data_IF_549269240611
#
_entry.id   IF_549269240611
#
_cell.length_a   1.000
_cell.length_b   1.000
_cell.length_c   1.000
_cell.angle_alpha   90.00
_cell.angle_beta   90.00
_cell.angle_gamma   90.00
#
_symmetry.space_group_name_H-M   'P 1'
#
loop_
_entity.id
_entity.type
_entity.pdbx_description
1 polymer ?
#
# COMPACT_ATOMS: atom_id res chain seq x y z
N UNK A 1 3.69 23.61 60.54
CA UNK A 1 4.54 23.36 61.93
C UNK A 1 4.95 22.51 61.28
N UNK A 2 6.43 22.30 60.93
CA UNK A 2 8.13 21.02 60.79
C UNK A 2 7.63 20.04 60.08
N UNK A 3 8.45 19.74 58.95
CA UNK A 3 9.35 19.63 58.91
C UNK A 3 10.28 18.10 59.00
N UNK A 4 11.18 17.70 58.61
CA UNK A 4 12.11 16.54 58.57
C UNK A 4 11.13 14.55 57.64
N UNK A 5 12.22 14.36 57.06
CA UNK A 5 13.84 13.86 56.79
C UNK A 5 13.78 13.56 55.91
N UNK A 6 15.24 14.54 55.52
CA UNK A 6 16.79 13.47 55.11
C UNK A 6 16.69 12.74 54.03
N UNK A 7 17.62 12.93 53.36
CA UNK A 7 19.08 13.23 52.96
C UNK A 7 19.67 13.20 51.50
N UNK A 8 20.65 14.13 51.39
CA UNK A 8 21.31 14.77 50.31
C UNK A 8 22.55 13.43 49.94
N UNK A 9 22.78 13.11 48.66
CA UNK A 9 23.73 12.36 48.03
C UNK A 9 24.24 13.06 46.67
N UNK A 10 25.40 13.64 46.48
CA UNK A 10 25.79 14.17 45.72
C UNK A 10 25.76 13.67 44.22
N UNK A 11 25.44 13.87 43.07
CA UNK A 11 24.99 13.13 41.78
C UNK A 11 26.41 13.80 41.31
N UNK A 12 27.51 13.82 40.70
CA UNK A 12 28.19 14.49 39.54
C UNK A 12 27.69 14.58 38.60
N UNK A 13 27.05 15.62 37.66
CA UNK A 13 26.86 15.94 36.65
C UNK A 13 28.05 15.42 35.27
N UNK A 14 27.89 13.92 35.15
CA UNK A 14 28.32 13.55 33.41
C UNK A 14 27.74 14.43 32.82
N UNK A 15 28.28 15.41 32.02
CA UNK A 15 27.97 15.98 30.70
C UNK A 15 27.63 15.06 29.75
N UNK A 16 26.93 14.18 29.49
CA UNK A 16 26.96 13.69 28.30
C UNK A 16 26.73 14.19 27.30
N UNK A 17 27.87 14.19 26.34
CA UNK A 17 28.21 14.92 25.33
C UNK A 17 26.78 13.94 24.69
N UNK A 18 25.78 14.73 23.61
CA UNK A 18 24.97 13.51 22.93
C UNK A 18 25.68 13.12 21.70
N UNK A 19 26.28 12.41 21.43
CA UNK A 19 26.55 11.32 20.45
C UNK A 19 25.52 11.72 19.41
N UNK A 20 25.58 12.34 18.80
CA UNK A 20 24.70 12.09 17.41
C UNK A 20 25.02 11.02 16.78
N UNK A 21 24.42 9.87 16.96
CA UNK A 21 24.50 8.78 15.90
C UNK A 21 23.54 8.75 14.88
N UNK A 22 24.43 9.45 13.84
CA UNK A 22 23.95 9.59 12.59
C UNK A 22 23.00 8.58 11.83
N UNK A 23 21.37 8.41 12.23
CA UNK A 23 21.00 6.89 11.67
C UNK A 23 21.94 6.40 10.97
N UNK A 24 21.96 5.28 10.22
CA UNK A 24 21.80 4.16 9.34
C UNK A 24 20.58 4.52 8.54
N UNK A 25 20.60 5.02 7.38
CA UNK A 25 19.63 5.29 6.62
C UNK A 25 18.49 4.37 6.40
N UNK A 26 17.14 4.78 7.22
CA UNK A 26 16.28 3.70 7.14
C UNK A 26 16.24 3.50 5.64
N UNK A 27 15.70 1.71 5.01
CA UNK A 27 15.17 0.99 3.78
C UNK A 27 13.99 2.30 3.52
N UNK A 28 14.12 2.92 2.18
CA UNK A 28 13.18 3.23 1.88
C UNK A 28 12.22 2.05 1.09
N UNK A 29 10.95 1.96 1.69
CA UNK A 29 9.89 0.94 1.00
C UNK A 29 9.39 0.80 -0.25
N UNK A 30 9.72 2.01 -0.52
CA UNK A 30 8.66 1.84 -2.43
C UNK A 30 9.42 0.94 -3.05
N UNK A 31 11.14 0.95 -2.67
CA UNK A 31 11.84 0.22 -3.45
C UNK A 31 11.97 -1.30 -3.39
N UNK A 32 11.44 -1.92 -2.29
CA UNK A 32 11.71 -3.18 -1.45
C UNK A 32 10.56 -4.21 -2.18
N UNK A 33 9.35 -3.55 -2.90
CA UNK A 33 8.65 -4.09 -3.92
C UNK A 33 8.90 -4.50 -5.39
N UNK A 34 8.90 -5.51 -5.79
CA UNK A 34 9.06 -5.76 -7.49
C UNK A 34 7.94 -5.21 -7.95
N UNK A 35 8.57 -5.33 -9.85
CA UNK A 35 7.78 -4.30 -10.46
C UNK A 35 7.07 -5.35 -10.52
N UNK A 36 5.51 -5.08 -11.60
CA UNK A 36 4.85 -5.70 -12.41
C UNK A 36 5.37 -6.93 -13.35
N UNK A 37 4.68 -8.22 -13.30
CA UNK A 37 5.26 -9.49 -14.08
C UNK A 37 5.28 -8.70 -15.98
N UNK A 38 4.36 -8.34 -16.71
CA UNK A 38 4.32 -6.91 -17.71
C UNK A 38 4.26 -5.64 -17.36
N UNK A 39 4.86 -4.93 -18.82
CA UNK A 39 4.40 -3.79 -18.91
C UNK A 39 2.67 -3.75 -18.77
N UNK A 40 2.15 -4.48 -19.22
CA UNK A 40 0.17 -3.79 -19.12
C UNK A 40 -0.46 -3.83 -17.93
N UNK A 41 0.70 -4.44 -16.43
CA UNK A 41 -0.03 -3.70 -15.73
C UNK A 41 0.30 -2.02 -15.46
N UNK A 42 -0.34 -1.19 -15.23
CA UNK A 42 -0.30 0.50 -15.06
C UNK A 42 -0.90 0.42 -13.78
N UNK A 43 -0.03 1.48 -12.77
CA UNK A 43 -0.97 1.64 -11.87
C UNK A 43 -2.22 2.27 -12.04
N UNK A 44 -2.91 1.75 -10.62
CA UNK A 44 -4.15 2.14 -10.81
C UNK A 44 -4.38 4.00 -9.88
N UNK A 45 -5.14 4.97 -10.76
CA UNK A 45 -5.84 6.17 -9.76
C UNK A 45 -5.92 5.67 -8.42
N UNK A 46 -5.46 7.15 -7.62
CA UNK A 46 -5.72 7.05 -6.39
C UNK A 46 -7.27 7.26 -5.92
N UNK A 47 -7.41 6.64 -5.27
CA UNK A 47 -8.86 6.43 -5.01
C UNK A 47 -9.26 5.87 -3.51
N UNK A 48 -10.40 6.08 -2.71
CA UNK A 48 -10.39 5.47 -0.86
C UNK A 48 -10.14 4.00 -0.98
N UNK A 49 -10.63 3.70 -1.79
CA UNK A 49 -10.73 2.44 -2.03
C UNK A 49 -9.64 1.54 -2.70
N UNK A 50 -8.58 2.25 -2.67
CA UNK A 50 -7.31 1.68 -3.65
C UNK A 50 -5.90 2.07 -2.77
N UNK A 51 -5.39 0.91 -1.46
CA UNK A 51 -4.07 1.67 -1.34
C UNK A 51 -3.01 1.67 -2.13
N UNK A 52 -2.54 2.52 -2.23
CA UNK A 52 -0.79 3.03 -2.84
C UNK A 52 -0.14 4.09 -1.92
N UNK A 53 0.95 3.46 -2.29
CA UNK A 53 2.11 4.66 -1.22
C UNK A 53 2.24 4.11 -0.07
N UNK A 54 2.90 4.99 0.98
CA UNK A 54 3.17 4.78 1.89
C UNK A 54 2.05 4.61 3.05
N UNK A 55 1.61 4.02 4.18
CA UNK A 55 0.77 3.78 4.88
C UNK A 55 0.81 3.40 6.38
N UNK A 56 0.14 4.03 7.12
CA UNK A 56 0.14 3.70 8.77
C UNK A 56 -1.12 2.82 8.90
N UNK A 57 -0.67 2.10 10.39
CA UNK A 57 -1.72 1.24 11.03
C UNK A 57 -3.07 1.67 10.76
N UNK A 58 -3.46 2.81 10.72
CA UNK A 58 -5.06 3.76 10.68
C UNK A 58 -5.31 3.56 9.00
N UNK A 59 -4.44 3.86 8.53
CA UNK A 59 -4.72 4.28 6.60
C UNK A 59 -5.13 2.88 6.42
N UNK A 60 -4.49 1.75 7.17
CA UNK A 60 -4.22 0.47 6.36
C UNK A 60 -6.02 -0.12 6.94
N UNK A 61 -6.23 0.26 8.41
CA UNK A 61 -7.62 0.00 8.96
C UNK A 61 -8.93 0.80 8.18
N UNK A 62 -8.89 1.92 7.61
CA UNK A 62 -9.43 2.46 7.01
C UNK A 62 -9.52 2.27 5.39
N UNK A 63 -8.79 1.98 4.71
CA UNK A 63 -9.04 1.27 3.48
C UNK A 63 -9.22 -0.08 3.79
N UNK A 64 -9.37 -0.98 4.29
CA UNK A 64 -10.13 -1.93 4.99
C UNK A 64 -11.37 -1.82 5.47
N UNK A 65 -11.86 -0.94 5.70
CA UNK A 65 -13.20 -0.30 6.07
C UNK A 65 -13.64 0.00 4.93
N UNK A 66 -13.37 1.04 3.97
CA UNK A 66 -13.42 1.37 2.64
C UNK A 66 -13.82 0.44 1.57
N UNK A 67 -12.89 -0.71 1.71
CA UNK A 67 -13.55 -1.75 0.77
C UNK A 67 -14.61 -3.02 1.42
N UNK A 68 -15.23 -2.40 2.56
CA UNK A 68 -16.44 -3.18 3.17
C UNK A 68 -15.92 -4.10 4.04
N UNK A 69 -14.78 -4.10 4.62
CA UNK A 69 -14.31 -5.00 5.91
C UNK A 69 -14.37 -4.33 6.90
N UNK A 70 -14.50 -5.04 8.09
CA UNK A 70 -14.63 -4.77 9.83
C UNK A 70 -13.08 -4.25 10.05
N UNK A 71 -12.51 -2.80 9.37
CA UNK A 71 -11.11 -2.51 10.00
C UNK A 71 -11.23 -1.88 11.27
N UNK A 72 -12.06 -2.30 12.21
CA UNK A 72 -12.04 -1.42 13.46
C UNK A 72 -10.73 -1.98 14.31
N UNK A 73 -10.61 -2.86 14.43
CA UNK A 73 -9.26 -3.30 15.47
C UNK A 73 -8.05 -3.80 15.18
N UNK A 74 -8.05 -3.41 13.85
CA UNK A 74 -6.90 -3.99 12.77
C UNK A 74 -5.86 -2.61 12.77
N UNK A 75 -6.13 -1.50 13.06
CA UNK A 75 -4.63 -0.76 13.82
C UNK A 75 -4.27 -1.17 15.11
N UNK A 76 -4.98 -1.66 15.73
CA UNK A 76 -4.78 -2.10 17.35
C UNK A 76 -3.95 -3.22 16.85
N UNK A 77 -4.03 -4.22 16.28
CA UNK A 77 -3.86 -5.34 15.71
C UNK A 77 -2.16 -5.53 15.33
N UNK A 78 -1.99 -4.31 14.24
CA UNK A 78 -0.52 -4.54 13.67
C UNK A 78 -0.20 -3.78 14.70
N UNK A 79 -0.22 -2.46 15.34
CA UNK A 79 0.57 -2.26 16.41
C UNK A 79 1.03 -3.17 17.58
N UNK A 80 0.27 -3.93 17.73
CA UNK A 80 0.62 -5.17 19.28
C UNK A 80 2.10 -6.30 18.15
N UNK A 81 1.69 -5.94 17.13
CA UNK A 81 3.09 -6.90 16.33
C UNK A 81 4.26 -6.14 15.94
N UNK A 82 4.06 -5.10 16.36
CA UNK A 82 5.23 -3.79 16.19
C UNK A 82 5.35 -3.15 15.17
N UNK A 83 4.03 -3.03 14.31
CA UNK A 83 4.17 -2.58 12.77
C UNK A 83 4.51 -0.95 12.90
N UNK A 84 5.50 -0.72 12.47
CA UNK A 84 6.16 0.64 11.94
C UNK A 84 5.56 2.02 10.91
N UNK A 85 5.81 1.14 9.61
CA UNK A 85 5.34 1.81 8.80
C UNK A 85 4.77 0.71 7.71
N UNK A 86 3.64 1.15 6.34
CA UNK A 86 4.11 -0.06 5.11
C UNK A 86 4.13 1.01 3.83
N UNK A 87 4.28 0.20 2.79
CA UNK A 87 4.30 0.82 1.60
C UNK A 87 3.39 -0.27 0.49
N UNK A 88 2.36 0.23 -0.42
CA UNK A 88 1.58 -0.28 -1.16
C UNK A 88 1.29 0.21 -2.83
N UNK A 89 1.33 -0.85 -3.29
CA UNK A 89 1.12 -0.77 -4.63
C UNK A 89 0.45 -1.13 -5.00
N UNK A 90 -0.72 -0.76 -5.99
CA UNK A 90 -1.73 -0.95 -6.79
C UNK A 90 -2.01 -1.14 -8.70
N UNK A 91 -1.65 -2.01 -9.29
CA UNK A 91 -1.91 -2.09 -10.60
C UNK A 91 -3.37 -3.16 -10.95
N UNK A 92 -3.61 -2.36 -12.68
CA UNK A 92 -4.35 -3.20 -13.20
C UNK A 92 -4.04 -3.39 -14.94
N UNK A 93 -4.01 -4.59 -15.19
CA UNK A 93 -3.68 -4.67 -16.48
C UNK A 93 -4.71 -4.71 -17.82
N UNK A 94 -3.89 -3.88 -18.36
CA UNK A 94 -4.93 -2.93 -19.56
C UNK A 94 -5.56 -3.71 -20.09
N UNK A 95 -7.12 -3.64 -19.89
CA UNK A 95 -7.80 -4.59 -21.15
C UNK A 95 -8.04 -5.81 -20.89
N UNK A 96 -7.88 -6.30 -19.18
CA UNK A 96 -8.19 -7.57 -19.01
C UNK A 96 -9.30 -6.98 -17.33
N UNK A 97 -9.53 -8.07 -16.85
CA UNK A 97 -10.21 -7.59 -15.30
C UNK A 97 -8.98 -8.10 -14.28
N UNK A 98 -7.87 -8.20 -14.79
CA UNK A 98 -7.12 -8.04 -13.81
C UNK A 98 -6.15 -7.39 -12.65
N UNK A 99 -6.43 -7.74 -11.48
CA UNK A 99 -5.30 -6.42 -10.28
C UNK A 99 -4.26 -7.81 -9.81
N UNK A 100 -3.12 -6.75 -9.74
CA UNK A 100 -1.77 -6.91 -8.77
C UNK A 100 -1.91 -6.08 -7.87
N UNK A 101 -1.71 -6.84 -6.66
CA UNK A 101 -1.08 -5.38 -5.44
C UNK A 101 -0.19 -6.08 -4.64
N UNK A 102 0.92 -4.83 -4.41
CA UNK A 102 1.84 -5.33 -3.75
C UNK A 102 2.14 -4.63 -2.50
N UNK A 103 1.97 -5.77 -1.49
CA UNK A 103 2.28 -4.73 -0.01
C UNK A 103 3.28 -4.82 1.00
N UNK A 104 4.28 -4.11 1.54
CA UNK A 104 4.88 -4.50 2.92
C UNK A 104 4.84 -3.99 4.24
N UNK A 105 4.82 -4.81 4.86
CA UNK A 105 4.47 -4.29 6.29
C UNK A 105 5.62 -4.25 7.28
N UNK A 106 6.42 -3.01 7.56
CA UNK A 106 7.93 -2.99 8.16
C UNK A 106 7.71 -3.05 9.85
N UNK A 107 8.14 -4.27 10.80
CA UNK A 107 7.65 -4.32 12.03
C UNK A 107 9.06 -3.66 12.62
N UNK A 108 8.87 -3.77 13.92
CA UNK A 108 10.03 -3.11 15.03
C UNK A 108 11.21 -4.20 15.35
N UNK A 109 10.47 -5.76 14.50
CA UNK A 109 11.76 -6.65 14.79
C UNK A 109 11.41 -7.78 13.92
N UNK A 110 11.92 -8.83 14.07
CA UNK A 110 11.48 -10.12 12.91
C UNK A 110 10.27 -11.25 13.73
N UNK A 111 10.36 -10.91 15.19
CA UNK A 111 9.54 -11.87 16.25
C UNK A 111 7.97 -11.25 15.93
N UNK A 112 7.85 -9.87 15.77
CA UNK A 112 6.77 -9.32 15.38
C UNK A 112 6.22 -9.51 14.02
N UNK A 113 6.95 -9.34 13.01
CA UNK A 113 6.58 -10.10 11.81
C UNK A 113 6.22 -11.37 11.70
N UNK A 114 7.02 -12.29 11.91
CA UNK A 114 6.79 -13.72 11.87
C UNK A 114 5.16 -13.92 12.85
N UNK A 115 5.24 -13.32 13.65
CA UNK A 115 3.86 -13.51 14.62
C UNK A 115 2.57 -13.24 13.49
N UNK A 116 2.80 -11.62 12.81
CA UNK A 116 1.88 -11.15 12.16
C UNK A 116 1.81 -12.57 10.80
N UNK A 117 2.52 -12.86 10.26
CA UNK A 117 3.21 -13.93 9.10
C UNK A 117 2.43 -15.05 9.46
N UNK A 118 2.30 -15.21 10.42
CA UNK A 118 1.90 -16.72 11.32
C UNK A 118 0.21 -16.80 11.31
N UNK A 119 0.46 -15.61 11.78
CA UNK A 119 -1.31 -14.98 11.82
C UNK A 119 -2.31 -15.07 10.54
N UNK A 120 -1.46 -14.41 9.84
CA UNK A 120 -2.38 -14.28 8.42
C UNK A 120 -2.56 -15.78 7.68
N UNK A 121 -1.27 -16.48 8.03
CA UNK A 121 -1.60 -17.89 7.26
C UNK A 121 -2.38 -18.83 7.66
N UNK A 122 -2.82 -18.88 9.00
CA UNK A 122 -4.17 -19.16 10.13
C UNK A 122 -5.19 -18.58 9.21
N UNK A 123 -5.67 -17.38 9.02
CA UNK A 123 -6.52 -16.94 8.69
C UNK A 123 -6.47 -17.13 7.48
N UNK A 124 -6.13 -16.89 6.57
CA UNK A 124 -6.12 -17.57 4.83
C UNK A 124 -6.54 -19.10 4.81
N UNK A 125 -5.99 -20.34 5.31
CA UNK A 125 -6.56 -21.74 5.45
C UNK A 125 -7.48 -21.98 6.07
N UNK A 126 -8.24 -20.76 7.51
CA UNK A 126 -9.66 -21.06 7.83
C UNK A 126 -10.90 -20.15 6.67
N UNK A 127 -10.25 -19.16 5.88
CA UNK A 127 -11.32 -18.68 5.30
C UNK A 127 -12.03 -19.61 4.55
N UNK A 128 -13.69 -19.19 4.38
CA UNK A 128 -14.22 -19.65 3.52
C UNK A 128 -14.26 -19.83 2.05
N UNK A 129 -13.29 -19.43 1.63
CA UNK A 129 -13.16 -18.68 0.01
C UNK A 129 -12.27 -19.63 -0.16
N UNK A 130 -11.33 -20.16 1.13
CA UNK A 130 -10.11 -20.84 0.60
C UNK A 130 -10.31 -22.14 -0.08
N UNK A 131 -9.08 -22.08 -1.31
CA UNK A 131 -9.56 -23.30 -1.98
C UNK A 131 -8.34 -24.36 -2.47
N UNK A 132 -7.97 -23.60 -1.78
CA UNK A 132 -5.82 -24.98 -1.45
C UNK A 132 -5.08 -23.82 -1.47
N UNK A 133 -3.95 -24.60 -1.58
CA UNK A 133 -2.12 -24.23 -0.98
C UNK A 133 -1.64 -24.03 -2.43
N UNK A 134 -1.17 -22.79 -2.45
CA UNK A 134 -0.21 -22.37 -4.29
C UNK A 134 1.42 -22.63 -3.09
N UNK A 135 1.50 -23.65 -4.04
CA UNK A 135 3.49 -23.49 -3.85
C UNK A 135 4.01 -22.23 -3.97
N UNK A 136 5.10 -21.83 -2.83
CA UNK A 136 5.57 -20.95 -2.91
C UNK A 136 7.26 -21.52 -3.22
N UNK A 137 7.38 -22.90 -3.13
CA UNK A 137 8.55 -23.26 -2.94
C UNK A 137 9.46 -22.88 -4.45
N UNK A 138 10.55 -22.63 -3.65
CA UNK A 138 11.72 -22.68 -3.04
C UNK A 138 11.98 -21.64 -1.82
N UNK A 139 10.60 -20.37 -1.83
CA UNK A 139 11.15 -19.53 -1.15
C UNK A 139 10.63 -19.43 0.43
N UNK A 140 11.96 -19.20 1.10
CA UNK A 140 11.88 -19.54 2.63
C UNK A 140 11.24 -18.96 3.33
N UNK A 141 10.46 -19.10 4.53
CA UNK A 141 9.19 -18.55 5.38
C UNK A 141 7.85 -17.91 4.59
N UNK A 142 7.45 -18.57 3.38
CA UNK A 142 6.26 -18.39 2.60
C UNK A 142 5.15 -18.81 2.12
N UNK A 143 3.96 -19.16 2.18
CA UNK A 143 3.13 -19.48 1.92
C UNK A 143 2.21 -18.80 0.16
N UNK A 144 1.21 -19.95 -0.09
CA UNK A 144 0.89 -18.93 -1.32
C UNK A 144 -0.96 -19.82 -0.90
N UNK A 145 -2.05 -19.25 -1.82
CA UNK A 145 -3.34 -19.83 -1.31
C UNK A 145 -4.15 -19.02 -2.96
N UNK A 146 -5.09 -19.99 -2.92
CA UNK A 146 -5.81 -19.33 -3.59
C UNK A 146 -7.24 -19.44 -3.24
N UNK A 147 -8.56 -18.11 -2.91
CA UNK A 147 -9.42 -17.95 -2.49
C UNK A 147 -10.22 -18.00 -3.99
N UNK A 148 -11.89 -18.06 -3.79
CA UNK A 148 -12.33 -17.96 -4.58
C UNK A 148 -13.81 -17.23 -4.36
N UNK A 149 -13.98 -16.03 -5.03
CA UNK A 149 -15.23 -14.96 -4.49
C UNK A 149 -16.05 -14.57 -5.05
N UNK A 150 -17.38 -14.58 -4.06
CA UNK A 150 -18.65 -14.86 -4.62
C UNK A 150 -18.79 -16.01 -5.85
N UNK A 151 -19.67 -16.35 -6.67
CA UNK A 151 -20.31 -17.30 -7.18
C UNK A 151 -20.48 -16.91 -8.39
N UNK A 152 -20.56 -18.25 -9.49
CA UNK A 152 -21.37 -17.76 -10.86
C UNK A 152 -20.68 -17.18 -11.78
N UNK A 153 -22.05 -15.91 -12.01
CA UNK A 153 -21.31 -14.94 -12.65
C UNK A 153 -20.75 -13.69 -11.84
N UNK A 154 -20.12 -13.89 -10.75
CA UNK A 154 -20.01 -12.97 -10.19
C UNK A 154 -17.89 -13.95 -9.51
N UNK A 155 -18.36 -14.57 -10.15
CA UNK A 155 -16.76 -15.65 -9.22
C UNK A 155 -15.89 -14.94 -10.05
N UNK A 156 -15.00 -14.52 -8.68
CA UNK A 156 -13.42 -14.37 -8.78
C UNK A 156 -12.55 -14.74 -7.95
N UNK A 157 -11.25 -14.99 -8.55
CA UNK A 157 -10.13 -15.75 -8.45
C UNK A 157 -9.11 -14.47 -7.75
N UNK A 158 -9.25 -15.12 -6.39
CA UNK A 158 -7.69 -14.38 -5.84
C UNK A 158 -6.67 -15.19 -5.69
N UNK A 159 -5.52 -14.93 -6.03
CA UNK A 159 -4.42 -15.53 -5.88
C UNK A 159 -3.55 -14.69 -4.80
N UNK A 160 -3.45 -15.73 -3.51
CA UNK A 160 -2.07 -14.69 -2.63
C UNK A 160 -0.94 -15.49 -1.95
N UNK A 161 0.14 -14.92 -2.27
CA UNK A 161 1.43 -14.89 -1.76
C UNK A 161 1.98 -14.14 -0.91
N UNK A 162 2.40 -14.38 0.65
CA UNK A 162 2.92 -13.55 1.37
C UNK A 162 4.31 -14.33 1.93
N UNK A 163 5.29 -13.31 2.22
CA UNK A 163 6.40 -13.94 2.56
C UNK A 163 6.82 -13.26 3.82
N UNK A 164 7.61 -14.09 4.60
CA UNK A 164 8.44 -13.29 5.86
C UNK A 164 10.08 -12.96 5.29
N UNK A 165 10.78 -11.85 5.24
CA UNK A 165 11.94 -11.86 5.78
C UNK A 165 12.36 -10.61 6.31
N UNK A 166 13.45 -10.71 7.27
CA UNK A 166 13.94 -10.33 8.43
C UNK A 166 12.70 -9.36 9.20
N UNK A 167 12.77 -8.63 9.51
CA UNK A 167 11.95 -7.69 10.32
C UNK A 167 10.08 -7.80 9.47
N UNK A 168 10.29 -7.81 8.02
CA UNK A 168 9.02 -7.98 6.87
C UNK A 168 8.48 -8.55 6.97
N UNK A 169 6.82 -8.28 6.74
CA UNK A 169 5.99 -9.24 5.87
C UNK A 169 5.94 -8.24 4.80
N UNK A 170 6.09 -9.58 3.56
CA UNK A 170 5.50 -9.01 2.24
C UNK A 170 4.19 -9.39 1.47
N UNK A 171 3.75 -9.41 1.25
CA UNK A 171 2.47 -9.90 0.27
C UNK A 171 2.45 -9.17 -1.09
N UNK A 172 1.70 -10.34 -2.18
CA UNK A 172 1.43 -9.84 -3.87
C UNK A 172 0.22 -10.97 -3.88
N UNK A 173 -0.45 -9.61 -3.82
CA UNK A 173 -2.10 -10.60 -3.97
C UNK A 173 -2.68 -9.94 -6.03
N UNK A 174 -2.65 -11.24 -6.76
CA UNK A 174 -3.35 -11.34 -8.47
C UNK A 174 -4.73 -11.74 -7.86
N UNK A 175 -5.82 -10.64 -8.54
CA UNK A 175 -7.00 -11.14 -8.89
C UNK A 175 -7.40 -11.12 -10.58
N UNK A 176 -8.12 -11.86 -10.66
CA UNK A 176 -8.69 -12.02 -11.69
C UNK A 176 -10.18 -13.00 -12.11
N UNK A 177 -11.27 -12.71 -12.84
CA UNK A 177 -11.84 -13.76 -13.49
C UNK A 177 -12.05 -14.63 -14.11
N UNK A 178 -10.91 -15.15 -13.92
CA UNK A 178 -9.97 -16.37 -14.71
C UNK A 178 -9.37 -17.04 -14.28
N UNK A 179 -9.35 -18.29 -13.73
CA UNK A 179 -8.57 -18.87 -13.34
C UNK A 179 -7.18 -19.55 -14.05
N UNK A 180 -6.03 -18.13 -13.97
CA UNK A 180 -5.16 -18.32 -14.76
C UNK A 180 -3.72 -17.86 -14.11
N UNK A 181 -3.72 -17.75 -13.13
CA UNK A 181 -3.36 -16.52 -12.44
C UNK A 181 -1.81 -17.46 -11.67
N UNK A 182 -2.50 -18.53 -11.24
CA UNK A 182 -0.90 -19.61 -10.35
C UNK A 182 0.11 -19.07 -10.36
N UNK A 183 1.02 -19.60 -11.65
CA UNK A 183 2.59 -19.58 -12.26
C UNK A 183 2.21 -18.11 -12.13
N UNK A 184 1.62 -16.82 -11.90
CA UNK A 184 1.89 -15.31 -12.75
C UNK A 184 2.22 -15.47 -11.12
N UNK A 185 1.35 -15.77 -9.91
CA UNK A 185 1.58 -15.35 -8.63
C UNK A 185 2.85 -15.81 -8.29
N UNK A 186 3.29 -17.10 -8.31
CA UNK A 186 4.45 -17.68 -8.08
C UNK A 186 5.97 -16.89 -8.71
N UNK A 187 5.93 -16.71 -9.62
CA UNK A 187 6.56 -15.53 -10.36
C UNK A 187 7.18 -15.01 -9.93
N UNK A 188 5.62 -13.62 -8.93
CA UNK A 188 5.95 -12.52 -8.89
C UNK A 188 6.71 -12.54 -7.12
N UNK A 189 5.91 -13.60 -6.45
CA UNK A 189 6.55 -14.05 -5.25
C UNK A 189 7.44 -13.98 -5.23
N UNK A 190 8.45 -14.56 -6.23
CA UNK A 190 9.71 -14.81 -6.46
C UNK A 190 10.59 -13.46 -6.65
N UNK A 191 9.95 -12.90 -7.47
CA UNK A 191 10.46 -11.47 -7.80
C UNK A 191 10.51 -10.28 -6.64
N UNK A 192 9.29 -10.26 -5.49
CA UNK A 192 9.35 -9.79 -4.46
C UNK A 192 10.50 -10.78 -3.73
N UNK A 193 10.60 -12.06 -3.11
CA UNK A 193 11.50 -12.22 -2.31
C UNK A 193 12.99 -11.54 -2.92
N UNK A 194 13.62 -11.62 -4.39
CA UNK A 194 14.69 -11.17 -5.02
C UNK A 194 14.98 -9.33 -4.43
N UNK A 195 13.86 -8.81 -4.79
CA UNK A 195 13.89 -7.58 -4.38
C UNK A 195 13.92 -7.58 -3.08
N UNK A 196 12.99 -8.01 -2.08
CA UNK A 196 13.32 -7.55 -0.14
C UNK A 196 14.94 -7.84 -0.14
N UNK A 197 15.18 -6.69 1.21
CA UNK A 197 17.01 -6.88 1.93
C UNK A 197 16.25 -7.96 2.76
N UNK A 198 17.62 -8.22 3.06
CA UNK A 198 17.59 -9.22 4.37
C UNK A 198 16.48 -9.01 5.32
N UNK A 199 16.59 -7.35 5.79
CA UNK A 199 15.87 -6.25 6.70
C UNK A 199 16.23 -5.22 6.15
N UNK A 200 14.90 -4.35 6.68
CA UNK A 200 14.61 -3.28 6.62
C UNK A 200 14.79 -2.43 7.70
N UNK A 201 15.28 -2.55 8.91
CA UNK A 201 15.46 -2.03 9.63
C UNK A 201 16.69 -2.81 10.58
N UNK A 202 18.04 -2.68 11.09
CA UNK A 202 19.19 -3.26 11.17
C UNK A 202 18.70 -4.39 12.58
N UNK A 203 19.50 -5.38 12.62
CA UNK A 203 18.51 -6.10 13.92
C UNK A 203 19.57 -5.56 15.00
N UNK A 204 20.22 -4.68 15.34
CA UNK A 204 20.92 -3.78 16.68
C UNK A 204 19.93 -2.95 17.19
N UNK A 205 19.03 -2.40 15.97
CA UNK A 205 17.78 -1.38 16.22
C UNK A 205 16.61 -2.48 16.43
N UNK A 206 16.18 -3.91 16.36
CA UNK A 206 15.13 -4.41 17.02
C UNK A 206 14.58 -3.70 18.09
N UNK A 207 13.18 -3.92 17.97
CA UNK A 207 12.68 -3.66 19.43
C UNK A 207 11.13 -4.66 19.51
N UNK A 208 11.30 -5.90 20.56
CA UNK A 208 10.41 -6.85 20.34
C UNK A 208 9.35 -6.15 21.89
N UNK A 209 8.22 -5.27 21.20
CA UNK A 209 6.59 -5.09 21.52
C UNK A 209 6.33 -6.30 22.37
N UNK A 210 6.63 -7.44 21.65
CA UNK A 210 5.54 -8.68 22.44
C UNK A 210 5.95 -9.09 23.66
N UNK A 211 5.40 -8.65 24.77
CA UNK A 211 5.65 -9.55 25.76
C UNK A 211 4.28 -10.75 25.79
N UNK A 212 4.79 -12.12 25.81
CA UNK A 212 4.20 -13.40 25.42
C UNK A 212 2.79 -12.85 26.08
N UNK A 213 2.39 -12.93 26.83
CA UNK A 213 1.10 -12.43 27.68
C UNK A 213 0.03 -11.98 26.70
N UNK A 214 0.29 -11.37 25.70
CA UNK A 214 -0.38 -9.95 24.84
C UNK A 214 -0.97 -11.38 23.34
N UNK A 215 -0.05 -12.40 23.50
CA UNK A 215 -0.38 -12.95 22.03
C UNK A 215 -1.39 -14.09 22.17
N UNK A 216 -1.33 -14.39 23.58
CA UNK A 216 -2.02 -15.45 23.91
C UNK A 216 -3.51 -14.96 24.25
N UNK A 217 -4.14 -13.54 24.71
CA UNK A 217 -5.01 -13.13 25.02
C UNK A 217 -5.94 -12.50 24.32
N UNK A 218 -5.27 -12.33 22.77
CA UNK A 218 -5.96 -11.84 21.58
C UNK A 218 -6.07 -12.91 20.38
N UNK A 219 -7.43 -13.32 21.37
CA UNK A 219 -8.31 -14.04 20.63
C UNK A 219 -8.87 -13.57 19.66
N UNK A 220 -8.22 -13.52 18.28
CA UNK A 220 -8.82 -13.06 17.32
C UNK A 220 -10.54 -13.69 16.62
N UNK A 221 -11.17 -13.47 17.08
CA UNK A 221 -12.92 -14.54 17.06
C UNK A 221 -12.66 -14.90 15.18
N UNK A 222 -13.60 -15.75 15.31
CA UNK A 222 -12.82 -16.59 13.82
C UNK A 222 -13.50 -15.98 12.71
N UNK A 223 -14.44 -14.48 12.99
CA UNK A 223 -15.11 -13.72 12.14
C UNK A 223 -14.17 -12.79 12.00
N UNK A 224 -13.00 -11.96 12.79
CA UNK A 224 -11.86 -11.20 12.46
C UNK A 224 -11.22 -11.68 11.97
N UNK A 225 -11.44 -12.24 10.27
CA UNK A 225 -10.26 -12.74 9.48
C UNK A 225 -9.41 -11.24 9.11
N UNK A 226 -8.33 -11.25 8.81
CA UNK A 226 -7.15 -10.64 8.74
C UNK A 226 -7.57 -10.29 7.22
N UNK A 227 -9.03 -10.49 7.17
CA UNK A 227 -9.83 -9.88 5.65
C UNK A 227 -8.89 -8.74 4.71
N UNK A 228 -8.49 -7.84 5.35
CA UNK A 228 -7.30 -7.05 4.95
C UNK A 228 -6.15 -7.37 4.65
N UNK A 229 -5.69 -8.31 4.60
CA UNK A 229 -4.90 -8.59 3.83
C UNK A 229 -5.53 -9.75 2.84
N UNK A 230 -6.08 -10.22 3.32
CA UNK A 230 -6.61 -11.83 2.35
C UNK A 230 -7.62 -11.64 1.45
N UNK A 231 -8.63 -10.27 1.58
CA UNK A 231 -9.57 -10.68 0.73
C UNK A 231 -10.38 -9.62 0.61
N UNK A 232 -11.42 -8.60 -0.63
CA UNK A 232 -11.69 -8.93 -1.74
C UNK A 232 -11.78 -7.64 -2.47
N UNK A 233 -11.15 -7.79 -3.68
CA UNK A 233 -11.50 -6.78 -5.13
C UNK A 233 -12.92 -6.49 -5.38
N UNK A 234 -13.84 -6.67 -4.19
CA UNK A 234 -15.52 -6.62 -4.54
C UNK A 234 -15.35 -4.97 -5.34
N UNK A 235 -14.58 -3.99 -4.84
CA UNK A 235 -15.06 -3.03 -5.18
C UNK A 235 -14.33 -2.75 -6.34
N UNK A 236 -13.10 -3.11 -6.34
CA UNK A 236 -12.45 -3.34 -7.99
C UNK A 236 -12.86 -3.77 -8.73
N UNK A 237 -13.59 -5.09 -8.39
CA UNK A 237 -14.25 -5.23 -9.64
C UNK A 237 -15.32 -4.67 -10.57
N UNK A 238 -16.28 -3.61 -9.59
CA UNK A 238 -17.04 -2.57 -9.77
C UNK A 238 -16.87 -1.74 -10.59
N UNK A 239 -15.62 -1.40 -9.14
CA UNK A 239 -14.94 -0.16 -9.90
C UNK A 239 -14.29 -0.20 -11.50
N UNK A 240 -13.39 -1.48 -12.25
CA UNK A 240 -13.40 -1.70 -13.18
C UNK A 240 -14.33 -2.01 -14.05
N UNK A 241 -15.45 -2.84 -13.79
CA UNK A 241 -16.56 -2.57 -14.57
C UNK A 241 -16.98 -1.59 -14.86
N UNK A 242 -16.76 -0.21 -13.71
CA UNK A 242 -17.55 0.80 -14.08
C UNK A 242 -16.67 1.63 -14.74
N UNK A 243 -15.62 1.02 -14.88
CA UNK A 243 -14.36 1.93 -16.25
C UNK A 243 -13.85 1.61 -17.12
N UNK A 244 -14.70 0.20 -17.30
CA UNK A 244 -14.59 -0.55 -18.79
C UNK A 244 -16.07 -0.34 -19.50
N UNK A 245 -17.35 0.16 -18.70
CA UNK A 245 -18.40 0.66 -19.07
C UNK A 245 -18.53 2.05 -19.06
N UNK A 246 -17.46 2.98 -18.70
CA UNK A 246 -16.86 4.34 -18.61
C UNK A 246 -15.79 4.74 -20.10
N UNK A 247 -15.16 3.46 -20.22
CA UNK A 247 -13.99 3.52 -21.48
C UNK A 247 -14.95 2.87 -22.89
N UNK A 248 -15.76 2.11 -22.59
CA UNK A 248 -17.18 1.72 -23.52
C UNK A 248 -18.27 2.91 -23.92
N UNK A 249 -18.37 3.91 -23.06
CA UNK A 249 -19.04 4.98 -23.63
C UNK A 249 -18.03 5.85 -24.71
N UNK A 250 -18.63 5.61 -25.90
CA UNK A 250 -18.32 6.95 -27.20
C UNK A 250 -18.64 8.43 -26.96
N UNK A 251 -17.87 8.50 -25.98
CA UNK A 251 -17.69 10.71 -25.34
C UNK A 251 -16.18 10.53 -25.70
N UNK A 252 -16.38 11.22 -27.18
CA UNK A 252 -15.29 11.78 -27.50
C UNK A 252 -14.78 13.17 -26.50
N UNK A 253 -13.10 12.75 -26.12
CA UNK A 253 -12.74 13.09 -24.74
C UNK A 253 -11.18 12.64 -24.62
N UNK A 254 -10.74 13.67 -25.22
CA UNK A 254 -9.68 13.96 -24.81
C UNK A 254 -8.39 13.18 -23.82
N UNK A 255 -7.17 11.87 -24.32
CA UNK A 255 -6.14 11.45 -23.47
C UNK A 255 -5.47 12.82 -22.71
N UNK A 256 -5.14 12.87 -21.59
CA UNK A 256 -4.61 14.01 -20.25
C UNK A 256 -3.09 13.77 -21.27
N UNK A 257 -3.05 15.08 -22.33
CA UNK A 257 -1.67 15.70 -23.20
C UNK A 257 -0.71 16.51 -21.93
N UNK A 258 0.37 15.90 -21.28
CA UNK A 258 1.12 16.74 -20.90
C UNK A 258 1.54 17.87 -21.84
N UNK A 259 1.23 19.15 -20.88
CA UNK A 259 1.26 20.31 -21.94
C UNK A 259 2.89 20.53 -21.82
N UNK A 260 3.28 21.22 -23.14
CA UNK A 260 4.84 21.16 -23.49
C UNK A 260 5.08 22.89 -23.14
N UNK A 261 6.19 23.16 -22.06
CA UNK A 261 6.25 24.39 -21.26
C UNK A 261 7.51 24.65 -21.57
N UNK A 262 8.37 25.99 -21.58
CA UNK A 262 9.06 26.70 -21.44
C UNK A 262 9.68 26.49 -20.47
N UNK A 263 10.93 26.23 -20.32
CA UNK A 263 12.08 26.21 -19.49
C UNK A 263 11.98 26.64 -18.19
N UNK A 264 11.27 27.50 -18.44
CA UNK A 264 11.42 28.56 -17.16
C UNK A 264 9.51 28.45 -16.47
N UNK A 265 9.19 27.50 -17.20
CA UNK A 265 7.81 27.07 -16.79
C UNK A 265 6.55 27.92 -17.01
N UNK A 266 7.03 29.28 -17.42
CA UNK A 266 6.18 30.29 -17.42
C UNK A 266 5.02 30.90 -18.79
N UNK A 267 5.67 29.61 -20.13
CA UNK A 267 4.40 29.44 -20.79
C UNK A 267 4.01 28.26 -21.08
N UNK A 268 3.36 27.49 -21.58
CA UNK A 268 2.80 26.70 -22.48
C UNK A 268 2.66 26.56 -24.12
N UNK A 269 2.55 25.75 -25.01
CA UNK A 269 2.69 25.59 -26.26
C UNK A 269 1.14 25.32 -26.58
N UNK A 270 0.60 25.97 -27.34
CA UNK A 270 -0.73 25.87 -27.42
C UNK A 270 -1.02 24.96 -28.99
N UNK A 271 0.49 25.15 -29.82
CA UNK A 271 0.17 24.00 -31.33
C UNK A 271 0.81 25.11 -32.55
N UNK A 272 0.13 26.77 -32.15
CA UNK A 272 0.41 28.01 -32.67
C UNK A 272 1.44 28.72 -32.28
N UNK A 273 1.06 29.20 -31.08
CA UNK A 273 1.99 30.38 -30.06
C UNK A 273 2.10 30.04 -28.84
N UNK A 274 3.31 30.43 -28.19
CA UNK A 274 3.00 30.26 -26.68
C UNK A 274 2.49 30.98 -25.92
N UNK A 275 1.66 30.25 -25.07
CA UNK A 275 0.66 31.24 -23.90
C UNK A 275 1.25 31.08 -22.67
N UNK A 276 0.62 32.26 -21.86
CA UNK A 276 1.20 32.35 -20.57
C UNK A 276 0.31 31.50 -19.43
N UNK A 277 1.46 30.83 -18.88
CA UNK A 277 0.17 29.63 -17.68
C UNK A 277 -0.07 29.99 -16.72
N UNK A 278 0.24 31.22 -16.56
CA UNK A 278 -0.80 32.25 -15.14
C UNK A 278 -1.35 32.76 -15.51
N UNK A 279 -2.02 33.00 -16.76
CA UNK A 279 -3.43 33.19 -17.27
C UNK A 279 -4.47 33.02 -18.17
N UNK A 280 -3.85 31.88 -18.43
CA UNK A 280 -4.48 30.34 -19.88
C UNK A 280 -4.27 29.47 -19.74
N UNK A 281 -4.58 29.01 -18.38
CA UNK A 281 -4.23 27.25 -18.70
C UNK A 281 -4.97 26.58 -19.69
N UNK A 282 -3.69 25.28 -20.21
CA UNK A 282 -4.28 24.86 -21.53
C UNK A 282 -5.71 23.89 -21.00
N UNK A 283 -6.68 24.14 -22.14
CA UNK A 283 -7.62 23.42 -21.92
C UNK A 283 -7.37 21.64 -21.70
N UNK A 284 -6.48 21.06 -21.83
CA UNK A 284 -5.95 19.78 -22.10
C UNK A 284 -5.20 19.14 -21.02
N UNK A 285 -4.98 19.82 -19.86
CA UNK A 285 -4.11 19.83 -18.44
C UNK A 285 -5.25 19.29 -17.53
N UNK A 286 -5.01 18.14 -17.01
CA UNK A 286 -5.57 17.49 -16.00
C UNK A 286 -6.00 19.16 -15.08
N UNK A 287 -6.59 18.62 -14.68
CA UNK A 287 -6.95 19.31 -13.22
C UNK A 287 -7.52 18.75 -11.88
N UNK A 288 -6.93 19.49 -11.00
CA UNK A 288 -7.46 19.06 -9.27
C UNK A 288 -9.06 18.39 -9.12
N UNK A 289 -9.13 17.98 -7.96
CA UNK A 289 -10.82 17.48 -7.86
C UNK A 289 -11.15 18.50 -7.77
N UNK A 290 -10.79 19.74 -6.99
CA UNK A 290 -11.72 20.80 -6.41
C UNK A 290 -11.25 22.06 -7.41
N UNK A 291 -10.94 21.26 -9.02
CA UNK A 291 -10.90 22.44 -9.88
C UNK A 291 -10.18 23.82 -9.38
N UNK A 292 -9.32 23.59 -8.51
CA UNK A 292 -8.34 25.08 -7.54
C UNK A 292 -6.81 25.41 -8.67
N UNK A 293 -6.45 24.16 -9.06
CA UNK A 293 -5.08 23.61 -9.38
C UNK A 293 -5.15 22.78 -10.88
N UNK A 294 -4.36 23.18 -12.10
CA UNK A 294 -3.85 22.25 -13.42
C UNK A 294 -2.71 21.69 -13.13
N UNK A 295 -2.31 20.67 -13.30
CA UNK A 295 -1.27 20.25 -14.06
C UNK A 295 -0.25 20.44 -14.60
N UNK A 296 0.68 20.85 -14.53
CA UNK A 296 1.87 21.48 -15.92
C UNK A 296 2.99 20.18 -16.50
N UNK A 297 2.58 18.72 -16.38
CA UNK A 297 3.64 17.89 -16.34
C UNK A 297 4.77 17.83 -15.18
N UNK A 298 4.89 18.77 -14.11
CA UNK A 298 5.81 18.78 -13.27
C UNK A 298 5.35 19.04 -11.90
N UNK A 299 4.61 20.04 -11.78
CA UNK A 299 3.72 20.74 -10.61
C UNK A 299 2.43 20.56 -10.72
N UNK A 300 1.83 21.27 -10.15
CA UNK A 300 0.41 21.60 -9.61
C UNK A 300 0.17 23.53 -9.54
N UNK A 301 -0.36 24.09 -10.47
CA UNK A 301 -0.71 25.35 -10.41
C UNK A 301 -1.87 25.78 -10.39
N UNK A 302 -1.64 27.12 -9.51
CA UNK A 302 -3.34 27.49 -9.46
C UNK A 302 -4.02 28.03 -10.64
N UNK A 303 -5.45 27.70 -10.88
CA UNK A 303 -6.25 28.23 -11.73
C UNK A 303 -6.15 30.07 -11.44
N UNK A 304 -6.19 30.86 -12.71
CA UNK A 304 -6.12 32.14 -12.98
C UNK A 304 -8.05 32.46 -12.46
N UNK A 305 -7.85 33.07 -11.36
CA UNK A 305 -9.13 33.62 -11.23
C UNK A 305 -10.26 34.05 -12.20
N UNK A 306 -11.50 33.87 -12.27
CA UNK A 306 -12.44 34.41 -13.12
C UNK A 306 -12.63 35.51 -13.47
N UNK A 307 -12.05 36.74 -14.64
CA UNK A 307 -12.00 37.40 -14.83
C UNK A 307 -13.65 38.18 -14.53
N UNK A 308 -14.06 39.46 -13.92
CA UNK A 308 -15.19 39.93 -13.46
C UNK A 308 -15.72 40.52 -15.01
N UNK A 309 -16.90 40.34 -15.26
CA UNK A 309 -17.55 40.78 -16.63
C UNK A 309 -17.70 41.71 -16.61
N UNK A 310 -16.83 42.58 -17.82
CA UNK A 310 -17.11 44.35 -18.25
C UNK A 310 -18.37 44.09 -19.91
#
# INVERSE_FOLDING_TARGET
>A
MNRAKVAAALAIAWIAIPTIVLGESAVDLRYVLAYPPTSEYIEAPPAPDILDGPFTAQQYADYVSAIGEDGSHLATYLRVYGFVRGYARTWVERGTHRVLIERVFEHSSGTGAGALFNAVNRSTSAAKQYQGAIDTAPIPDSFGAKLDEGSGATLFHDYVGVLLKGNDVYEALMGSDTDDLTSALQLQVHALFETAPPETIPKSQWTNPLTAAVTNSFRVPSSFIVVGFVVLALVLGAVLLILLLALRRPKAGLAPMIPNMSPDGAYWWDGQRWREASSDPPNSASRSADGAYWWDGSSWRLMPAPRPFG
#
